data_IF_166453919754
#
_entry.id   IF_166453919754
#
_cell.length_a   1.000
_cell.length_b   1.000
_cell.length_c   1.000
_cell.angle_alpha   90.00
_cell.angle_beta   90.00
_cell.angle_gamma   90.00
#
_symmetry.space_group_name_H-M   'P 1'
#
loop_
_entity.id
_entity.type
_entity.pdbx_description
1 polymer ?
#
# COMPACT_ATOMS: atom_id res chain seq x y z
N UNK A 1 39.79 11.28 34.85
CA UNK A 1 39.04 10.82 34.86
C UNK A 1 39.84 9.63 34.86
N UNK A 2 39.45 8.06 34.63
CA UNK A 2 40.94 7.15 34.73
C UNK A 2 40.94 6.56 33.25
N UNK A 3 41.76 6.38 32.57
CA UNK A 3 41.33 5.99 31.29
C UNK A 3 40.61 4.96 31.10
N UNK A 4 40.62 3.80 31.92
CA UNK A 4 39.52 2.96 31.55
C UNK A 4 38.29 3.50 31.56
N UNK A 5 37.52 4.23 31.89
CA UNK A 5 36.50 4.71 31.61
C UNK A 5 36.19 5.71 30.27
N UNK A 6 37.39 6.68 30.20
CA UNK A 6 37.24 7.32 28.45
C UNK A 6 36.98 6.12 27.59
N UNK A 7 37.95 4.92 27.62
CA UNK A 7 37.82 3.92 26.35
C UNK A 7 36.29 3.48 26.67
N UNK A 8 35.98 3.05 27.56
CA UNK A 8 34.45 2.24 27.67
C UNK A 8 33.23 3.28 27.50
N UNK A 9 33.26 4.76 27.42
CA UNK A 9 32.67 5.55 27.17
C UNK A 9 32.62 5.88 25.84
N UNK A 10 33.76 5.66 25.20
CA UNK A 10 34.15 6.12 23.65
C UNK A 10 33.20 4.85 22.64
N UNK A 11 33.88 3.45 23.37
CA UNK A 11 32.88 2.17 22.86
C UNK A 11 31.27 2.07 22.67
N UNK A 12 30.91 2.72 24.11
CA UNK A 12 29.23 2.73 24.05
C UNK A 12 28.66 3.65 23.24
N UNK A 13 28.93 4.69 23.19
CA UNK A 13 28.67 6.10 22.84
C UNK A 13 28.72 5.63 20.97
N UNK A 14 30.05 4.90 20.28
CA UNK A 14 29.94 4.56 19.17
C UNK A 14 29.07 3.39 18.73
N UNK A 15 28.98 2.56 19.75
CA UNK A 15 27.96 1.38 19.39
C UNK A 15 26.43 2.26 19.15
N UNK A 16 25.92 2.82 20.26
CA UNK A 16 24.68 4.02 20.23
C UNK A 16 24.21 4.43 18.93
N UNK A 17 26.18 5.18 18.05
CA UNK A 17 25.55 5.79 17.17
C UNK A 17 25.29 5.04 16.37
N UNK A 18 26.11 4.07 15.58
CA UNK A 18 25.97 2.80 14.70
C UNK A 18 24.32 2.04 15.06
N UNK A 19 23.80 2.03 15.94
CA UNK A 19 22.85 0.95 16.37
C UNK A 19 21.49 2.81 15.17
N UNK A 20 21.74 3.35 16.03
CA UNK A 20 20.84 4.67 15.33
C UNK A 20 20.81 4.43 13.78
N UNK A 21 22.31 4.74 13.52
CA UNK A 21 22.02 4.59 11.68
C UNK A 21 21.86 3.75 11.06
N UNK A 22 21.83 2.41 11.65
CA UNK A 22 21.47 1.34 11.14
C UNK A 22 20.00 1.78 11.14
N UNK A 23 19.62 1.55 12.09
CA UNK A 23 18.00 1.93 12.28
C UNK A 23 17.30 3.17 11.31
N UNK A 24 18.14 3.92 10.99
CA UNK A 24 17.37 4.78 10.06
C UNK A 24 17.89 4.54 8.40
N UNK A 25 18.50 3.78 8.45
CA UNK A 25 18.88 3.28 7.02
C UNK A 25 17.90 2.70 6.65
N UNK A 26 17.08 1.29 7.99
CA UNK A 26 15.78 0.73 7.46
C UNK A 26 14.78 1.03 7.36
N UNK A 27 14.37 2.57 8.37
CA UNK A 27 13.32 3.09 8.23
C UNK A 27 13.36 4.04 6.63
N UNK A 28 14.52 4.41 6.71
CA UNK A 28 13.80 5.46 5.49
C UNK A 28 14.88 4.34 4.22
N UNK A 29 15.37 3.41 3.93
CA UNK A 29 15.86 3.02 2.50
C UNK A 29 15.31 1.79 2.46
N UNK A 30 14.99 0.96 3.56
CA UNK A 30 14.52 -0.71 3.25
C UNK A 30 12.72 -0.73 3.30
N UNK A 31 12.50 -0.12 4.10
CA UNK A 31 11.14 -0.24 4.66
C UNK A 31 10.20 0.29 3.36
N UNK A 32 10.92 1.89 2.82
CA UNK A 32 9.45 2.25 1.70
C UNK A 32 10.13 1.06 0.08
N UNK A 33 11.25 0.57 -0.06
CA UNK A 33 11.57 0.06 -1.03
C UNK A 33 10.77 -1.49 -0.96
N UNK A 34 11.02 -2.05 0.15
CA UNK A 34 10.21 -3.30 0.50
C UNK A 34 8.81 -3.28 0.59
N UNK A 35 8.39 -1.96 0.78
CA UNK A 35 6.71 -2.26 0.51
C UNK A 35 6.32 -1.73 -0.52
N UNK A 36 6.85 -0.97 -1.44
CA UNK A 36 6.63 -0.69 -2.76
C UNK A 36 6.54 -2.52 -3.73
N UNK A 37 7.92 -3.07 -3.48
CA UNK A 37 8.23 -3.89 -4.56
C UNK A 37 6.85 -4.66 -3.95
N UNK A 38 6.80 -5.15 -3.00
CA UNK A 38 5.65 -6.25 -2.78
C UNK A 38 4.04 -5.92 -2.51
N UNK A 39 3.84 -4.32 -2.67
CA UNK A 39 2.40 -3.94 -3.26
C UNK A 39 2.61 -4.27 -4.77
N UNK A 40 3.90 -3.85 -5.54
CA UNK A 40 3.55 -4.17 -7.32
C UNK A 40 3.18 -5.77 -7.03
N UNK A 41 4.07 -6.29 -6.64
CA UNK A 41 3.85 -8.13 -6.34
C UNK A 41 2.40 -8.26 -6.47
N UNK A 42 1.99 -8.16 -5.13
CA UNK A 42 0.76 -8.47 -4.86
C UNK A 42 -0.69 -7.60 -6.23
N UNK A 43 -0.07 -6.84 -6.55
CA UNK A 43 -1.13 -5.54 -7.15
C UNK A 43 -0.99 -6.95 -8.36
N UNK A 44 -0.05 -7.01 -9.11
CA UNK A 44 -0.17 -8.06 -10.39
C UNK A 44 -0.65 -9.77 -9.82
N UNK A 45 -0.69 -10.33 -8.84
CA UNK A 45 -1.40 -11.82 -8.40
C UNK A 45 -2.77 -11.06 -8.16
N UNK A 46 -3.21 -10.08 -7.60
CA UNK A 46 -4.99 -9.82 -7.46
C UNK A 46 -5.45 -9.26 -9.12
N UNK A 47 -4.78 -8.89 -9.64
CA UNK A 47 -4.96 -7.86 -11.23
C UNK A 47 -5.04 -9.68 -11.97
N UNK A 48 -4.22 -10.56 -12.18
CA UNK A 48 -4.40 -11.59 -12.89
C UNK A 48 -5.81 -12.53 -12.21
N UNK A 49 -6.17 -12.59 -11.05
CA UNK A 49 -6.95 -13.51 -10.35
C UNK A 49 -8.34 -12.49 -10.92
N UNK A 50 -8.51 -11.43 -11.19
CA UNK A 50 -9.42 -10.70 -11.15
C UNK A 50 -9.69 -10.88 -12.74
N UNK A 51 -8.79 -10.86 -13.53
CA UNK A 51 -8.80 -11.03 -14.80
C UNK A 51 -9.25 -12.33 -15.19
N UNK A 52 -8.67 -13.39 -14.84
CA UNK A 52 -9.16 -15.15 -15.02
C UNK A 52 -10.51 -15.14 -14.59
N UNK A 53 -11.24 -14.10 -13.61
CA UNK A 53 -12.39 -14.97 -12.60
C UNK A 53 -13.69 -14.58 -14.20
N UNK A 54 -14.52 -15.87 -13.94
CA UNK A 54 -15.90 -15.47 -14.73
C UNK A 54 -16.83 -14.15 -13.92
N UNK A 55 -17.03 -13.41 -14.82
CA UNK A 55 -18.25 -12.49 -14.55
C UNK A 55 -19.11 -12.64 -13.31
N UNK A 56 -19.47 -13.91 -13.69
CA UNK A 56 -20.48 -14.41 -12.60
C UNK A 56 -20.32 -14.22 -11.24
N UNK A 57 -18.41 -14.76 -11.02
CA UNK A 57 -18.40 -15.34 -9.44
C UNK A 57 -16.94 -13.74 -9.37
N UNK A 58 -17.30 -12.88 -9.98
CA UNK A 58 -16.22 -11.41 -9.82
C UNK A 58 -16.23 -11.20 -8.44
N UNK A 59 -17.50 -11.30 -7.74
CA UNK A 59 -18.29 -10.16 -6.53
C UNK A 59 -17.56 -11.18 -5.65
N UNK A 60 -17.46 -12.86 -5.51
CA UNK A 60 -17.01 -13.61 -4.68
C UNK A 60 -15.38 -13.36 -4.40
N UNK A 61 -15.18 -13.38 -5.80
CA UNK A 61 -13.60 -13.50 -5.82
C UNK A 61 -12.91 -11.99 -5.68
N UNK A 62 -13.20 -11.07 -5.78
CA UNK A 62 -13.05 -9.77 -5.29
C UNK A 62 -13.11 -9.80 -3.82
N UNK A 63 -14.54 -10.11 -2.96
CA UNK A 63 -14.37 -10.38 -1.83
C UNK A 63 -13.60 -11.40 -0.97
N UNK A 64 -13.09 -12.39 -1.70
CA UNK A 64 -11.84 -13.11 -1.19
C UNK A 64 -10.53 -12.14 -1.21
N UNK A 65 -10.38 -11.90 -2.18
CA UNK A 65 -8.68 -10.67 -2.33
C UNK A 65 -9.06 -9.88 -1.07
N UNK A 66 -10.12 -9.25 -0.84
CA UNK A 66 -10.05 -8.29 0.47
C UNK A 66 -10.00 -8.10 1.05
N UNK A 67 -10.44 -10.13 1.66
CA UNK A 67 -10.50 -10.55 3.46
C UNK A 67 -9.05 -11.14 3.73
N UNK A 68 -8.63 -11.60 2.64
CA UNK A 68 -7.43 -12.34 2.85
C UNK A 68 -6.08 -11.42 2.66
N UNK A 69 -6.29 -10.30 1.96
CA UNK A 69 -5.17 -9.42 1.66
C UNK A 69 -5.37 -8.27 2.52
N UNK A 70 -6.37 -7.64 3.67
CA UNK A 70 -7.05 -6.73 3.88
C UNK A 70 -6.44 -5.27 2.62
N UNK A 71 -6.85 -5.64 1.64
CA UNK A 71 -7.27 -4.77 0.71
C UNK A 71 -8.60 -4.66 0.20
N UNK A 72 -8.84 -3.42 -0.16
CA UNK A 72 -10.26 -2.48 -0.61
C UNK A 72 -10.15 -2.25 -2.04
N UNK A 73 -11.50 -2.90 -2.83
CA UNK A 73 -11.52 -2.84 -4.25
C UNK A 73 -12.79 -1.94 -4.59
N UNK A 74 -12.88 -1.06 -5.11
CA UNK A 74 -13.96 -0.43 -5.88
C UNK A 74 -14.08 -0.72 -7.39
N UNK A 75 -15.11 -1.08 -8.12
CA UNK A 75 -15.55 -1.11 -9.26
C UNK A 75 -16.76 -0.73 -9.68
N UNK A 76 -16.98 -0.06 -11.26
CA UNK A 76 -17.66 0.16 -12.03
C UNK A 76 -17.93 0.12 -12.96
N UNK A 77 -18.96 -0.09 -13.80
CA UNK A 77 -19.15 -0.52 -15.01
C UNK A 77 -18.47 0.63 -16.03
N UNK A 78 -17.97 0.79 -17.12
CA UNK A 78 -17.58 1.52 -17.76
C UNK A 78 -18.51 2.51 -19.12
N UNK A 79 -19.53 1.37 -18.74
CA UNK A 79 -20.62 2.00 -19.95
C UNK A 79 -21.56 3.67 -19.11
N UNK A 80 -21.44 4.14 -18.34
CA UNK A 80 -21.61 5.11 -17.71
C UNK A 80 -21.48 6.81 -17.87
N UNK A 81 -21.86 7.86 -17.49
CA UNK A 81 -21.20 9.00 -17.84
C UNK A 81 -20.03 9.17 -16.46
N UNK A 82 -19.10 9.82 -16.73
CA UNK A 82 -18.13 10.39 -16.06
C UNK A 82 -18.67 10.59 -14.51
N UNK A 83 -19.06 11.99 -14.36
CA UNK A 83 -19.80 11.79 -13.19
C UNK A 83 -20.72 10.95 -12.71
N UNK A 84 -21.35 9.99 -12.94
CA UNK A 84 -22.38 8.62 -12.49
C UNK A 84 -20.97 7.71 -12.05
N UNK A 85 -19.95 7.48 -12.88
CA UNK A 85 -18.61 6.73 -12.62
C UNK A 85 -17.67 7.10 -11.09
N UNK A 86 -17.96 8.11 -11.28
CA UNK A 86 -17.10 8.95 -10.31
C UNK A 86 -17.91 9.08 -8.74
N UNK A 87 -19.23 9.15 -8.78
CA UNK A 87 -19.94 9.13 -7.63
C UNK A 87 -20.21 8.24 -6.92
N UNK A 88 -20.44 6.72 -7.96
CA UNK A 88 -20.87 5.26 -7.37
C UNK A 88 -19.44 5.23 -7.34
N UNK A 89 -17.80 5.37 -7.24
CA UNK A 89 -16.94 5.05 -6.85
C UNK A 89 -16.71 5.62 -5.82
N UNK A 90 -17.28 6.90 -5.54
CA UNK A 90 -16.72 7.45 -4.20
C UNK A 90 -17.97 6.87 -2.89
N UNK A 91 -19.16 6.17 -3.29
CA UNK A 91 -20.13 5.50 -2.36
C UNK A 91 -19.73 4.45 -1.97
N UNK A 92 -19.32 3.63 -3.34
CA UNK A 92 -18.16 2.34 -2.89
C UNK A 92 -17.58 2.38 -1.40
N UNK A 93 -16.20 3.37 -2.52
CA UNK A 93 -15.29 3.34 -1.17
C UNK A 93 -15.76 4.16 0.17
N UNK A 94 -17.20 4.81 0.49
CA UNK A 94 -17.44 5.36 1.68
C UNK A 94 -18.03 4.53 2.29
N UNK A 95 -18.45 3.57 1.62
CA UNK A 95 -19.51 2.43 2.35
C UNK A 95 -18.27 1.52 2.65
N UNK A 96 -16.81 1.13 2.06
CA UNK A 96 -15.80 0.45 2.81
C UNK A 96 -14.97 0.94 3.61
N UNK A 97 -15.34 2.24 4.47
CA UNK A 97 -14.70 3.55 4.97
C UNK A 97 -13.75 4.02 4.82
N UNK A 98 -13.30 3.92 3.75
CA UNK A 98 -12.40 4.59 2.51
C UNK A 98 -12.86 6.20 2.10
N UNK A 99 -11.70 6.66 2.75
CA UNK A 99 -12.60 8.62 2.61
C UNK A 99 -11.29 8.90 1.65
N UNK A 100 -11.58 8.70 0.28
CA UNK A 100 -10.87 9.54 -0.94
C UNK A 100 -11.08 10.96 -1.46
N UNK A 101 -10.77 11.68 -0.59
CA UNK A 101 -10.53 13.18 -0.83
C UNK A 101 -10.45 13.92 -2.30
N UNK A 102 -9.37 13.34 -3.01
CA UNK A 102 -9.26 13.69 -4.34
C UNK A 102 -9.29 12.92 -5.56
N UNK A 103 -10.31 11.63 -5.52
CA UNK A 103 -10.38 10.67 -6.61
C UNK A 103 -11.64 11.36 -7.61
N UNK A 104 -10.76 11.54 -8.76
CA UNK A 104 -11.68 12.40 -9.99
C UNK A 104 -11.12 11.22 -10.86
N UNK A 105 -11.87 10.46 -11.81
CA UNK A 105 -11.64 9.50 -13.21
C UNK A 105 -12.08 10.50 -14.05
N UNK A 106 -11.27 10.62 -15.42
CA UNK A 106 -11.80 11.66 -16.50
C UNK A 106 -10.92 10.17 -17.59
N UNK A 107 -12.16 10.67 -18.83
CA UNK A 107 -11.89 9.53 -19.78
C UNK A 107 -10.30 10.22 -20.27
N UNK A 108 -9.67 9.70 -20.73
CA UNK A 108 -8.50 10.35 -21.62
C UNK A 108 -9.33 10.35 -23.25
N UNK A 109 -9.11 11.36 -23.68
CA UNK A 109 -9.40 11.37 -25.35
C UNK A 109 -8.39 11.05 -25.73
N UNK A 110 -8.64 9.60 -26.17
CA UNK A 110 -7.40 9.27 -27.64
C UNK A 110 -7.20 10.16 -28.86
#
# INVERSE_FOLDING_TARGET
MNKLGKKLFLSISLTVILIFTISLLLINFLLPKYNIYKTRENLNEFTTQIQNAPVNDLEDVIHTIESENNVTIAYTPINQSEDAMNDALRMQLTKKKVTLNKLWIRKTKL
#
